data_IF_531149630215
#
_entry.id   IF_531149630215
#
_cell.length_a   1.000
_cell.length_b   1.000
_cell.length_c   1.000
_cell.angle_alpha   90.00
_cell.angle_beta   90.00
_cell.angle_gamma   90.00
#
_symmetry.space_group_name_H-M   'P 1'
#
loop_
_entity.id
_entity.type
_entity.pdbx_description
1 polymer ?
#
# COMPACT_ATOMS: atom_id res chain seq x y z
N UNK A 1 25.41 -25.07 13.96
CA UNK A 1 24.34 -25.06 15.12
C UNK A 1 25.30 -23.82 16.23
N UNK A 2 26.54 -23.96 16.54
CA UNK A 2 26.67 -23.12 17.54
C UNK A 2 26.61 -21.33 17.41
N UNK A 3 27.36 -21.58 15.70
CA UNK A 3 27.55 -19.58 15.41
C UNK A 3 26.39 -19.48 15.48
N UNK A 4 25.04 -19.83 15.12
CA UNK A 4 23.81 -19.43 15.28
C UNK A 4 23.16 -19.15 16.82
N UNK A 5 23.49 -19.62 17.53
CA UNK A 5 23.46 -19.23 18.91
C UNK A 5 24.02 -18.30 19.74
N UNK A 6 24.97 -18.45 19.49
CA UNK A 6 26.51 -16.84 20.03
C UNK A 6 25.63 -15.88 18.64
N UNK A 7 25.08 -15.54 17.68
CA UNK A 7 24.66 -14.74 16.73
C UNK A 7 23.66 -14.12 17.68
N UNK A 8 22.60 -14.95 18.09
CA UNK A 8 21.45 -14.57 18.73
C UNK A 8 21.42 -13.97 20.28
N UNK A 9 22.54 -14.53 21.22
CA UNK A 9 23.04 -14.12 22.41
C UNK A 9 23.82 -12.81 21.67
N UNK A 10 24.41 -12.57 20.77
CA UNK A 10 24.70 -11.24 20.67
C UNK A 10 24.03 -10.05 20.04
N UNK A 11 22.73 -10.64 19.46
CA UNK A 11 21.72 -9.69 19.44
C UNK A 11 21.05 -8.96 20.48
N UNK A 12 20.56 -9.99 21.28
CA UNK A 12 19.99 -10.61 22.67
C UNK A 12 20.54 -9.39 23.61
N UNK A 13 21.81 -9.32 23.76
CA UNK A 13 22.31 -8.28 24.21
C UNK A 13 22.83 -7.31 24.24
N UNK A 14 23.05 -6.82 23.03
CA UNK A 14 23.09 -5.46 21.80
C UNK A 14 21.17 -4.83 22.20
N UNK A 15 20.28 -5.13 22.39
CA UNK A 15 18.86 -5.00 22.34
C UNK A 15 19.13 -4.35 23.86
N UNK A 16 18.89 -5.38 24.90
CA UNK A 16 19.47 -4.80 25.96
C UNK A 16 19.81 -3.41 26.51
N UNK A 17 21.05 -3.59 25.80
CA UNK A 17 22.09 -2.42 26.13
C UNK A 17 21.02 -0.76 25.21
N UNK A 18 20.41 -1.46 24.09
CA UNK A 18 19.96 -0.17 24.23
C UNK A 18 18.48 0.44 24.27
N UNK A 19 18.03 -0.48 25.34
CA UNK A 19 16.42 -0.84 25.82
C UNK A 19 17.56 -0.08 27.34
N UNK A 20 18.13 0.07 27.93
CA UNK A 20 18.53 0.67 28.96
C UNK A 20 18.96 2.01 28.51
N UNK A 21 19.59 2.42 27.97
CA UNK A 21 19.90 3.29 26.88
C UNK A 21 19.03 4.46 26.69
N UNK A 22 17.85 3.91 26.54
CA UNK A 22 16.24 4.37 26.16
C UNK A 22 15.87 5.04 27.39
N UNK A 23 15.95 4.15 28.75
CA UNK A 23 15.71 4.27 29.77
C UNK A 23 16.36 5.33 30.45
N UNK A 24 17.48 5.39 30.49
CA UNK A 24 18.48 6.01 30.98
C UNK A 24 18.21 8.24 30.44
N UNK A 25 17.82 8.14 29.32
CA UNK A 25 17.60 9.38 28.52
C UNK A 25 15.68 9.77 29.67
N UNK A 26 15.11 8.72 29.12
CA UNK A 26 13.70 8.99 29.84
C UNK A 26 14.00 9.13 31.10
N UNK A 27 14.42 8.77 32.24
CA UNK A 27 14.90 9.19 33.36
C UNK A 27 15.19 10.55 33.98
N UNK A 28 16.80 10.91 32.63
CA UNK A 28 16.72 12.35 32.51
C UNK A 28 15.68 13.13 32.43
N UNK A 29 14.94 12.73 31.43
CA UNK A 29 13.59 13.82 31.31
C UNK A 29 12.75 14.03 32.08
N UNK A 30 12.15 13.03 33.07
CA UNK A 30 11.54 12.59 34.25
C UNK A 30 12.18 13.51 35.29
N UNK A 31 13.24 13.49 35.35
CA UNK A 31 14.19 14.35 36.32
C UNK A 31 13.53 15.80 36.44
N UNK A 32 13.51 16.18 35.19
CA UNK A 32 13.01 17.84 34.99
C UNK A 32 11.66 18.20 34.83
N UNK A 33 10.80 16.60 35.20
CA UNK A 33 9.35 16.87 34.94
C UNK A 33 8.41 16.72 35.96
N UNK A 34 9.15 16.37 37.65
CA UNK A 34 8.65 15.85 38.74
C UNK A 34 8.40 14.25 38.86
N UNK A 35 8.91 13.48 37.91
CA UNK A 35 8.95 12.08 37.61
C UNK A 35 7.61 11.81 37.09
N UNK A 36 7.02 12.35 36.49
CA UNK A 36 6.05 12.71 35.25
C UNK A 36 6.08 12.95 33.75
N UNK A 37 6.01 11.73 33.25
CA UNK A 37 6.25 11.78 31.96
C UNK A 37 4.96 11.64 31.06
N UNK A 38 5.09 12.46 29.68
CA UNK A 38 3.82 11.96 29.09
C UNK A 38 3.78 10.61 28.24
N UNK A 39 3.10 10.19 28.02
CA UNK A 39 3.33 8.66 27.10
C UNK A 39 4.26 8.98 25.61
N UNK A 40 3.72 9.88 24.90
CA UNK A 40 4.47 10.51 23.61
C UNK A 40 5.84 10.50 23.76
N UNK A 41 6.25 11.38 24.93
CA UNK A 41 7.49 11.40 25.21
C UNK A 41 8.36 9.98 25.35
N UNK A 42 7.62 8.87 26.00
CA UNK A 42 8.12 7.32 25.91
C UNK A 42 8.43 6.45 24.44
N UNK A 43 7.20 7.01 23.90
CA UNK A 43 6.98 6.45 21.93
C UNK A 43 8.14 7.13 21.36
N UNK A 44 8.27 8.42 21.89
CA UNK A 44 9.14 8.72 20.82
C UNK A 44 10.92 8.85 20.87
N UNK A 45 11.26 8.00 22.19
CA UNK A 45 12.02 8.14 22.66
C UNK A 45 12.72 6.59 22.22
N UNK A 46 11.40 5.73 22.24
CA UNK A 46 11.69 4.35 22.09
C UNK A 46 12.12 4.09 20.44
N UNK A 47 10.69 5.07 19.56
CA UNK A 47 11.35 5.52 18.21
C UNK A 47 13.08 5.83 17.66
N UNK A 48 12.88 6.76 18.73
CA UNK A 48 14.70 6.90 18.02
C UNK A 48 15.87 5.86 18.28
N UNK A 49 15.13 5.10 19.87
CA UNK A 49 16.23 4.37 20.02
C UNK A 49 16.03 2.91 19.35
N UNK A 50 14.95 2.74 18.40
CA UNK A 50 15.10 1.47 17.42
C UNK A 50 14.83 0.34 18.12
N UNK A 51 13.91 0.61 19.32
CA UNK A 51 13.20 -0.46 20.07
C UNK A 51 11.97 -0.85 20.82
N UNK A 52 11.18 -1.09 20.03
CA UNK A 52 9.86 -1.19 19.31
C UNK A 52 9.56 -2.58 20.15
N UNK A 53 10.38 -3.11 19.65
CA UNK A 53 9.98 -5.03 20.33
C UNK A 53 10.21 -5.29 21.84
N UNK A 54 10.34 -3.92 22.45
CA UNK A 54 10.71 -4.26 23.60
C UNK A 54 10.29 -3.28 24.35
N UNK A 55 9.31 -3.01 24.35
CA UNK A 55 8.27 -1.40 24.58
C UNK A 55 7.66 -1.77 26.04
N UNK A 56 7.36 -3.12 26.32
CA UNK A 56 7.36 -3.32 27.15
C UNK A 56 8.29 -3.37 28.57
N UNK A 57 9.41 -3.88 28.53
CA UNK A 57 10.62 -3.66 28.95
C UNK A 57 10.86 -2.26 29.01
N UNK A 58 10.93 -1.09 28.49
CA UNK A 58 10.89 -0.25 28.63
C UNK A 58 9.82 0.42 30.04
N UNK A 59 8.49 0.28 29.42
CA UNK A 59 7.40 0.56 30.66
C UNK A 59 7.62 0.06 32.23
N UNK A 60 7.90 -1.12 32.09
CA UNK A 60 8.01 -2.08 33.40
C UNK A 60 8.80 -1.46 34.13
N UNK A 61 10.59 -0.88 33.20
CA UNK A 61 11.40 -0.36 34.09
C UNK A 61 11.47 1.32 34.58
N UNK A 62 10.62 1.63 33.56
CA UNK A 62 9.86 3.20 34.09
C UNK A 62 8.97 2.77 35.42
N UNK A 63 7.90 1.59 35.17
CA UNK A 63 7.14 1.51 36.74
C UNK A 63 8.05 1.32 37.71
N UNK A 64 9.17 0.78 37.94
CA UNK A 64 9.79 -0.11 38.68
C UNK A 64 11.03 1.15 39.46
N UNK A 65 11.24 2.18 38.88
CA UNK A 65 11.30 3.62 39.57
C UNK A 65 10.47 4.44 39.69
N UNK A 66 9.24 4.29 39.62
CA UNK A 66 8.31 5.03 40.30
C UNK A 66 7.67 6.34 39.47
N UNK A 67 7.90 6.53 38.25
CA UNK A 67 7.90 7.63 37.32
C UNK A 67 6.06 6.82 36.91
N UNK A 68 5.13 8.18 36.48
CA UNK A 68 4.08 7.98 36.34
C UNK A 68 3.72 8.50 35.00
N UNK A 69 3.43 7.84 33.89
CA UNK A 69 3.71 8.43 32.56
C UNK A 69 1.92 8.65 32.36
N UNK A 70 1.63 9.59 32.53
CA UNK A 70 0.29 10.61 32.18
C UNK A 70 -0.05 10.32 30.37
N UNK A 71 -1.20 9.82 30.25
CA UNK A 71 -1.83 10.68 29.05
C UNK A 71 -2.74 11.86 29.25
N UNK A 72 -2.05 13.02 28.51
CA UNK A 72 -2.77 14.45 28.57
C UNK A 72 -4.00 13.79 27.46
N UNK A 73 -5.33 14.43 28.19
CA UNK A 73 -6.32 14.00 27.15
C UNK A 73 -6.35 15.28 26.21
N UNK A 74 -5.13 15.73 25.82
CA UNK A 74 -5.15 16.84 24.91
C UNK A 74 -5.07 15.95 23.25
N UNK A 75 -5.84 16.20 22.45
CA UNK A 75 -5.91 15.94 21.00
C UNK A 75 -4.15 15.65 20.71
N UNK A 76 -4.07 14.12 20.82
CA UNK A 76 -2.45 13.91 20.06
C UNK A 76 -2.38 14.30 18.65
N UNK A 77 -1.58 15.18 18.69
CA UNK A 77 -1.02 15.43 17.09
C UNK A 77 -0.47 14.58 16.45
N UNK A 78 -0.58 13.26 17.26
CA UNK A 78 -0.63 12.12 16.33
C UNK A 78 -2.16 11.30 15.31
N UNK A 79 -2.47 12.50 15.19
CA UNK A 79 -3.96 12.37 14.32
C UNK A 79 -3.11 12.60 12.75
N UNK A 80 -1.98 12.04 12.88
CA UNK A 80 -1.23 11.93 10.75
C UNK A 80 -2.48 11.48 9.49
N UNK A 81 -3.51 11.22 10.16
CA UNK A 81 -4.52 10.97 9.51
C UNK A 81 -6.00 12.01 9.52
N UNK A 82 -5.61 13.36 10.60
CA UNK A 82 -7.18 13.84 10.61
C UNK A 82 -7.09 15.25 10.20
N UNK A 83 -5.91 15.55 9.94
CA UNK A 83 -6.09 16.69 9.47
C UNK A 83 -5.97 16.62 7.92
N UNK A 84 -7.16 16.22 6.62
CA UNK A 84 -7.47 16.58 5.17
C UNK A 84 -8.32 18.13 5.42
N UNK A 85 -8.70 18.46 6.38
CA UNK A 85 -8.77 19.91 6.52
C UNK A 85 -9.69 20.20 7.66
N UNK A 86 -9.09 21.32 8.08
CA UNK A 86 -9.53 22.51 9.54
C UNK A 86 -10.32 22.74 9.18
N UNK A 87 -11.25 21.52 9.20
CA UNK A 87 -13.45 21.90 9.30
C UNK A 87 -12.62 21.88 11.20
N UNK A 88 -13.23 23.12 11.77
CA UNK A 88 -13.93 23.36 12.68
C UNK A 88 -14.61 22.51 13.44
N UNK A 89 -14.22 21.68 14.74
CA UNK A 89 -15.00 20.46 15.56
C UNK A 89 -16.67 20.43 15.16
N UNK A 90 -17.49 21.96 14.92
CA UNK A 90 -18.66 21.85 14.56
C UNK A 90 -18.81 21.20 13.45
N UNK A 91 -17.96 21.60 12.10
CA UNK A 91 -18.34 21.27 10.92
C UNK A 91 -17.88 19.87 10.63
N UNK A 92 -17.07 18.83 11.33
CA UNK A 92 -16.43 17.66 10.94
C UNK A 92 -17.41 16.77 11.92
N UNK A 93 -18.53 17.24 12.92
CA UNK A 93 -19.39 16.48 13.77
C UNK A 93 -20.72 16.74 12.35
N UNK A 94 -20.94 17.87 12.04
CA UNK A 94 -22.13 17.77 11.48
C UNK A 94 -21.89 17.15 9.81
N UNK A 95 -20.77 17.13 9.09
CA UNK A 95 -20.21 16.53 8.28
C UNK A 95 -20.37 14.69 8.16
N UNK A 96 -19.89 14.39 9.65
CA UNK A 96 -20.02 13.34 10.03
C UNK A 96 -21.32 12.88 10.74
N UNK A 97 -22.13 13.56 11.02
CA UNK A 97 -23.29 13.36 11.07
C UNK A 97 -24.48 13.45 9.90
N UNK A 98 -24.15 13.82 9.16
CA UNK A 98 -24.32 14.31 7.72
C UNK A 98 -24.64 12.79 7.23
N UNK A 99 -23.15 12.31 7.08
CA UNK A 99 -22.92 11.11 6.15
C UNK A 99 -23.25 10.19 7.19
N UNK A 100 -23.43 9.75 8.68
CA UNK A 100 -24.18 8.77 8.38
C UNK A 100 -25.78 8.95 8.79
N UNK A 101 -26.41 9.89 8.33
CA UNK A 101 -28.14 10.04 8.21
C UNK A 101 -28.04 10.07 6.79
N UNK A 102 -26.43 9.87 5.79
CA UNK A 102 -27.19 9.65 4.83
C UNK A 102 -26.49 7.97 4.20
N UNK A 103 -26.17 7.33 5.22
CA UNK A 103 -25.37 5.94 5.48
C UNK A 103 -27.19 5.51 5.30
N UNK A 104 -28.05 5.24 4.38
CA UNK A 104 -29.02 4.51 3.93
C UNK A 104 -29.29 3.28 4.12
N UNK A 105 -27.69 2.59 4.49
CA UNK A 105 -27.39 1.56 4.88
C UNK A 105 -27.84 0.61 5.59
N UNK A 106 -29.41 -0.28 5.54
CA UNK A 106 -29.23 -1.06 6.54
C UNK A 106 -28.76 -2.14 7.83
N UNK A 107 -27.06 -2.26 7.07
CA UNK A 107 -26.57 -2.87 7.51
C UNK A 107 -25.54 -2.48 8.66
N UNK A 108 -25.07 -1.11 8.37
CA UNK A 108 -24.43 -0.29 9.61
C UNK A 108 -25.77 -0.21 10.62
N UNK A 109 -27.04 0.36 10.40
CA UNK A 109 -28.21 0.86 11.37
C UNK A 109 -28.26 -0.82 12.27
N UNK A 110 -28.13 -1.83 11.33
CA UNK A 110 -28.15 -3.50 12.07
C UNK A 110 -27.07 -3.43 12.97
N UNK A 111 -25.83 -3.26 11.89
CA UNK A 111 -24.65 -3.92 13.39
C UNK A 111 -24.57 -2.43 14.58
N UNK A 112 -24.80 -1.22 14.66
CA UNK A 112 -25.04 -0.69 16.07
C UNK A 112 -26.35 -0.71 16.49
N UNK A 113 -27.26 -1.42 16.27
CA UNK A 113 -28.52 -1.74 16.80
C UNK A 113 -27.95 -3.14 18.10
N UNK A 114 -27.61 -3.85 17.12
CA UNK A 114 -26.71 -5.04 18.00
C UNK A 114 -26.07 -4.78 18.99
N UNK A 115 -24.49 -4.53 18.56
CA UNK A 115 -23.78 -4.11 19.42
C UNK A 115 -24.33 -3.16 20.73
N UNK A 116 -25.34 -2.46 20.91
CA UNK A 116 -25.88 -1.61 21.19
C UNK A 116 -26.76 -2.58 22.42
N UNK A 117 -26.72 -3.50 22.30
CA UNK A 117 -27.38 -4.40 23.09
C UNK A 117 -26.65 -4.84 24.14
N UNK A 118 -25.35 -4.90 24.16
CA UNK A 118 -24.71 -5.39 25.23
C UNK A 118 -24.22 -4.17 25.95
N UNK A 119 -24.33 -4.42 27.34
CA UNK A 119 -24.05 -3.51 28.46
C UNK A 119 -22.36 -3.10 28.59
N UNK A 120 -22.20 -1.95 28.74
CA UNK A 120 -20.95 -1.56 29.14
C UNK A 120 -19.94 -2.02 30.67
N UNK A 121 -19.43 -2.60 30.91
CA UNK A 121 -18.51 -3.37 31.65
C UNK A 121 -18.16 -2.44 32.71
N UNK A 122 -18.07 -2.82 33.81
CA UNK A 122 -17.41 -1.75 35.29
C UNK A 122 -15.98 -2.30 35.60
N UNK A 123 -15.36 -1.24 36.07
CA UNK A 123 -14.08 -1.75 36.34
C UNK A 123 -14.08 -2.81 36.80
N UNK A 124 -14.60 -3.45 38.22
CA UNK A 124 -14.58 -4.63 38.60
C UNK A 124 -14.44 -5.89 37.62
N UNK A 125 -15.97 -5.61 36.76
CA UNK A 125 -15.68 -6.84 35.76
C UNK A 125 -14.82 -7.11 34.72
N UNK A 126 -14.20 -5.77 34.42
CA UNK A 126 -13.17 -5.68 33.65
C UNK A 126 -12.05 -6.38 34.22
N UNK A 127 -12.01 -6.11 34.98
CA UNK A 127 -10.47 -6.91 35.40
C UNK A 127 -11.16 -8.36 35.75
N UNK A 128 -12.30 -8.88 35.97
CA UNK A 128 -12.43 -10.03 36.56
C UNK A 128 -12.96 -10.59 35.35
N UNK A 129 -13.15 -10.09 34.13
CA UNK A 129 -13.16 -10.84 32.71
C UNK A 129 -11.47 -10.85 32.33
N UNK A 130 -10.83 -9.49 32.65
CA UNK A 130 -9.27 -9.55 32.21
C UNK A 130 -8.52 -10.77 33.01
N UNK A 131 -8.56 -11.11 33.66
CA UNK A 131 -8.25 -12.33 34.87
C UNK A 131 -8.70 -13.95 33.99
N UNK A 132 -9.97 -14.21 33.46
CA UNK A 132 -9.86 -14.99 33.24
C UNK A 132 -9.62 -15.16 31.47
N UNK A 133 -9.85 -14.23 30.73
CA UNK A 133 -8.78 -14.32 29.68
C UNK A 133 -7.33 -14.86 29.95
N UNK A 134 -6.80 -14.54 30.70
CA UNK A 134 -5.20 -14.95 30.58
C UNK A 134 -5.47 -16.46 30.97
N UNK A 135 -6.21 -16.79 31.74
CA UNK A 135 -6.77 -18.45 32.29
C UNK A 135 -6.76 -18.90 31.32
N UNK A 136 -7.18 -18.43 30.14
CA UNK A 136 -7.47 -19.23 28.43
C UNK A 136 -8.81 -19.50 28.51
N UNK A 137 -10.03 -18.63 29.03
CA UNK A 137 -11.04 -18.82 28.50
C UNK A 137 -11.83 -18.10 27.71
N UNK A 138 -12.26 -19.08 26.23
CA UNK A 138 -12.88 -18.12 25.07
C UNK A 138 -14.02 -17.41 25.54
N UNK A 139 -14.68 -17.98 26.35
CA UNK A 139 -16.18 -16.66 26.43
C UNK A 139 -15.87 -15.60 27.21
N UNK A 140 -14.50 -15.73 28.44
CA UNK A 140 -14.48 -14.49 28.57
C UNK A 140 -13.67 -13.31 27.85
N UNK A 141 -13.11 -14.12 26.83
CA UNK A 141 -12.58 -12.98 25.43
C UNK A 141 -13.36 -12.49 24.96
N UNK A 142 -14.85 -13.46 24.57
CA UNK A 142 -15.73 -12.83 23.84
C UNK A 142 -16.68 -11.75 24.45
N UNK A 143 -16.89 -12.11 25.55
CA UNK A 143 -17.54 -11.37 26.29
C UNK A 143 -16.95 -9.76 26.24
N UNK A 144 -15.33 -9.67 26.59
CA UNK A 144 -14.35 -8.90 26.87
C UNK A 144 -14.69 -7.90 25.27
N UNK A 145 -14.46 -8.54 24.49
CA UNK A 145 -14.25 -8.33 23.18
C UNK A 145 -15.64 -7.43 22.50
N UNK A 146 -17.07 -7.97 22.71
CA UNK A 146 -18.26 -7.61 22.65
C UNK A 146 -18.23 -6.48 23.35
N UNK A 147 -18.32 -6.06 24.68
CA UNK A 147 -18.39 -4.52 25.27
C UNK A 147 -17.81 -3.84 24.77
N UNK A 148 -16.56 -4.34 24.22
CA UNK A 148 -16.20 -3.02 23.72
C UNK A 148 -15.68 -3.03 22.45
N UNK A 149 -16.93 -3.25 21.48
CA UNK A 149 -17.36 -3.12 20.33
C UNK A 149 -17.50 -1.34 20.15
N UNK A 150 -18.03 -0.72 20.92
CA UNK A 150 -18.71 0.87 20.62
C UNK A 150 -17.81 1.35 21.14
N UNK A 151 -16.38 1.11 21.55
CA UNK A 151 -15.20 1.80 21.57
C UNK A 151 -14.34 1.80 20.79
N UNK A 152 -14.80 0.27 19.80
CA UNK A 152 -14.33 0.74 18.31
C UNK A 152 -14.54 1.33 17.03
N UNK A 153 -16.18 1.43 17.47
CA UNK A 153 -17.27 2.35 16.58
C UNK A 153 -16.89 4.32 16.23
N UNK A 154 -16.21 4.64 17.81
CA UNK A 154 -16.13 5.57 18.13
C UNK A 154 -14.66 6.13 17.66
N UNK A 155 -13.95 4.98 17.49
CA UNK A 155 -12.69 5.48 16.73
C UNK A 155 -12.53 5.17 15.82
N UNK A 156 -13.46 4.78 14.89
CA UNK A 156 -13.29 4.30 13.32
C UNK A 156 -14.60 5.48 12.67
N UNK A 157 -14.87 6.20 12.98
CA UNK A 157 -15.77 7.40 12.70
C UNK A 157 -15.16 8.41 12.66
N UNK A 158 -13.34 8.88 13.16
CA UNK A 158 -12.72 9.27 12.79
C UNK A 158 -11.88 9.65 11.68
N UNK A 159 -11.49 8.21 10.82
CA UNK A 159 -11.30 7.75 9.80
C UNK A 159 -12.70 7.60 8.54
N UNK A 160 -13.44 8.33 8.85
CA UNK A 160 -14.60 7.63 7.80
C UNK A 160 -14.25 8.75 6.19
N UNK A 161 -14.70 8.54 5.08
CA UNK A 161 -14.11 8.78 3.93
C UNK A 161 -12.73 8.50 3.50
N UNK A 162 -11.83 7.93 4.35
CA UNK A 162 -10.52 7.88 3.51
C UNK A 162 -10.42 6.66 2.88
N UNK A 163 -11.26 6.42 2.08
CA UNK A 163 -10.95 5.57 1.04
C UNK A 163 -11.34 4.21 1.50
N UNK A 164 -12.43 3.31 2.39
CA UNK A 164 -12.49 2.82 3.35
C UNK A 164 -14.09 3.13 3.74
N UNK A 165 -14.83 1.55 3.32
CA UNK A 165 -16.07 1.81 4.11
C UNK A 165 -16.02 1.84 5.70
N UNK A 166 -17.16 2.62 6.21
CA UNK A 166 -17.22 2.61 7.37
C UNK A 166 -17.62 1.12 8.37
N UNK A 167 -17.86 0.21 7.55
CA UNK A 167 -17.68 -1.08 8.44
C UNK A 167 -16.65 -1.66 8.27
N UNK A 168 -15.89 -1.47 6.94
CA UNK A 168 -14.35 -2.01 6.55
C UNK A 168 -13.63 -2.01 7.97
N UNK A 169 -13.61 -0.33 7.84
CA UNK A 169 -13.04 0.20 9.29
C UNK A 169 -13.45 0.05 10.50
N UNK A 170 -14.49 -0.59 10.63
CA UNK A 170 -15.06 -1.03 11.97
C UNK A 170 -14.49 -2.56 11.93
N UNK A 171 -14.36 -3.05 11.63
CA UNK A 171 -14.04 -5.02 11.13
C UNK A 171 -12.64 -5.12 11.16
N UNK A 172 -11.66 -3.57 10.70
CA UNK A 172 -10.36 -4.07 10.99
C UNK A 172 -9.98 -3.86 12.68
N UNK A 173 -10.60 -2.65 12.64
CA UNK A 173 -11.06 -2.05 14.65
C UNK A 173 -11.05 -2.92 15.31
N UNK A 174 -11.82 -3.88 15.25
CA UNK A 174 -12.54 -5.11 15.44
C UNK A 174 -11.23 -6.32 15.83
N UNK A 175 -10.83 -6.30 14.37
CA UNK A 175 -9.07 -7.38 14.61
C UNK A 175 -8.32 -6.80 15.69
N UNK A 176 -7.86 -5.30 15.62
CA UNK A 176 -7.30 -4.42 16.66
C UNK A 176 -8.15 -4.53 18.05
N UNK A 177 -9.10 -4.73 18.56
CA UNK A 177 -9.89 -5.06 19.69
C UNK A 177 -9.42 -6.45 19.86
N UNK A 178 -9.03 -7.10 19.30
CA UNK A 178 -9.47 -8.73 19.67
C UNK A 178 -7.65 -8.98 20.11
N UNK A 179 -6.76 -8.24 19.38
CA UNK A 179 -5.45 -8.42 19.47
C UNK A 179 -5.04 -7.77 20.97
N UNK A 180 -5.64 -6.88 21.35
CA UNK A 180 -5.66 -5.97 22.71
C UNK A 180 -5.84 -6.77 23.64
N UNK A 181 -7.37 -7.90 23.46
CA UNK A 181 -7.77 -8.05 24.70
C UNK A 181 -6.96 -9.67 24.84
N UNK A 182 -6.33 -10.24 23.74
CA UNK A 182 -5.28 -11.36 23.83
C UNK A 182 -3.65 -10.89 25.10
N UNK A 183 -4.01 -9.43 24.23
CA UNK A 183 -2.47 -9.16 25.27
C UNK A 183 -2.31 -8.11 26.60
N UNK A 184 -3.59 -7.86 26.70
CA UNK A 184 -4.28 -7.05 27.79
C UNK A 184 -3.80 -8.07 29.17
N UNK A 185 -3.05 -7.29 30.41
CA UNK A 185 -2.62 -7.34 31.47
C UNK A 185 -2.96 -6.26 32.52
N UNK A 186 -4.05 -7.31 33.62
CA UNK A 186 -4.84 -6.08 34.32
C UNK A 186 -3.75 -5.98 35.56
N UNK A 187 -2.66 -6.52 35.88
CA UNK A 187 -1.59 -6.41 36.94
C UNK A 187 -1.30 -4.48 36.59
N UNK A 188 -1.16 -4.28 35.59
CA UNK A 188 -0.51 -3.04 35.42
C UNK A 188 -1.17 -1.47 36.09
N UNK A 189 -2.37 -2.07 36.47
CA UNK A 189 -3.34 -0.83 36.75
C UNK A 189 -4.14 -0.45 35.64
N UNK A 190 -4.01 -0.31 34.32
CA UNK A 190 -4.61 0.39 33.44
C UNK A 190 -5.59 0.00 33.36
N UNK A 191 -6.76 0.63 32.52
CA UNK A 191 -8.09 0.57 31.92
C UNK A 191 -7.73 -0.06 30.63
N UNK A 192 -8.33 -1.31 30.34
CA UNK A 192 -8.29 -2.20 28.87
C UNK A 192 -8.86 -0.68 27.97
N UNK A 193 -9.80 0.10 28.31
CA UNK A 193 -9.80 1.22 26.82
C UNK A 193 -8.40 2.18 26.50
N UNK A 194 -7.67 2.73 27.47
CA UNK A 194 -6.40 2.98 27.13
C UNK A 194 -5.38 2.40 26.31
N UNK A 195 -5.64 0.89 26.69
CA UNK A 195 -4.30 -0.12 26.17
C UNK A 195 -4.91 -0.35 24.69
N UNK A 196 -6.52 -0.55 25.09
CA UNK A 196 -6.86 -1.17 23.14
C UNK A 196 -7.11 0.34 22.57
N UNK A 197 -7.02 1.13 22.63
CA UNK A 197 -7.39 2.64 21.48
C UNK A 197 -5.88 2.00 20.62
N UNK A 198 -4.96 2.14 20.94
CA UNK A 198 -3.88 2.13 20.40
C UNK A 198 -3.96 0.75 19.49
N UNK A 199 -4.19 -0.21 19.72
CA UNK A 199 -3.93 -1.50 19.01
C UNK A 199 -5.89 -1.02 18.06
N UNK A 200 -6.76 -0.51 18.31
CA UNK A 200 -7.72 -0.25 17.41
C UNK A 200 -7.41 0.92 16.22
N UNK A 201 -6.19 2.15 16.84
CA UNK A 201 -5.95 3.02 15.75
C UNK A 201 -4.49 2.41 14.91
N UNK A 202 -4.04 1.52 15.35
CA UNK A 202 -2.97 0.85 14.48
C UNK A 202 -3.48 -0.03 13.87
N UNK A 203 -4.40 -0.89 13.93
CA UNK A 203 -5.11 -1.58 12.86
C UNK A 203 -5.85 -1.10 12.00
N UNK A 204 -6.92 0.12 12.16
CA UNK A 204 -7.40 0.86 11.17
C UNK A 204 -6.50 1.89 10.37
N UNK A 205 -5.57 2.47 10.96
CA UNK A 205 -4.50 3.27 10.16
C UNK A 205 -4.02 2.40 9.02
N UNK A 206 -3.32 1.04 9.52
CA UNK A 206 -2.58 0.18 8.81
C UNK A 206 -3.69 -0.39 7.63
N UNK A 207 -4.93 -0.53 7.93
CA UNK A 207 -5.94 -1.04 6.64
C UNK A 207 -5.90 -0.09 6.16
N UNK A 208 -6.11 1.13 6.17
CA UNK A 208 -6.40 2.25 5.20
C UNK A 208 -4.84 2.34 4.59
N UNK A 209 -3.52 2.31 4.75
CA UNK A 209 -2.73 2.37 3.96
C UNK A 209 -2.47 1.18 3.54
N UNK A 210 -3.28 -0.47 3.67
CA UNK A 210 -2.87 -1.35 2.88
C UNK A 210 -4.20 -1.85 2.13
N UNK A 211 -5.18 -0.92 2.06
CA UNK A 211 -6.26 -1.69 0.91
C UNK A 211 -6.75 -0.34 0.56
N UNK A 212 -6.81 1.22 0.86
CA UNK A 212 -7.86 2.17 0.66
C UNK A 212 -7.70 2.94 -0.87
N UNK A 213 -6.01 2.81 -1.38
CA UNK A 213 -5.64 2.81 -2.98
C UNK A 213 -6.19 1.71 -3.55
N UNK A 214 -6.47 1.85 -5.16
CA UNK A 214 -6.57 1.09 -6.08
C UNK A 214 -5.42 0.63 -6.22
N UNK A 215 -4.36 1.36 -6.48
CA UNK A 215 -2.94 0.97 -6.65
C UNK A 215 -1.90 0.75 -5.14
N UNK A 216 -1.84 -0.63 -4.56
CA UNK A 216 -0.99 -0.80 -3.36
C UNK A 216 0.21 0.14 -3.33
N UNK A 217 0.29 1.05 -2.06
CA UNK A 217 1.96 1.64 -1.83
C UNK A 217 1.82 1.50 -0.45
N UNK A 218 3.09 0.87 -0.38
CA UNK A 218 4.02 0.51 0.73
C UNK A 218 3.72 1.04 2.12
N UNK A 219 3.57 1.03 2.90
CA UNK A 219 3.40 1.68 4.23
C UNK A 219 4.07 2.72 4.29
N UNK A 220 5.74 2.45 4.38
CA UNK A 220 6.30 3.73 4.50
C UNK A 220 6.24 4.96 3.48
N UNK A 221 6.15 4.71 2.07
CA UNK A 221 5.73 5.51 1.11
C UNK A 221 4.06 6.28 1.81
N UNK A 222 3.19 5.50 2.18
CA UNK A 222 2.36 6.47 3.09
C UNK A 222 2.59 7.19 4.39
N UNK A 223 3.55 6.39 4.98
CA UNK A 223 4.43 7.68 6.17
C UNK A 223 4.79 8.73 5.38
N UNK A 224 5.80 8.54 4.50
CA UNK A 224 6.24 9.42 4.16
C UNK A 224 5.43 10.94 3.47
N UNK A 225 4.39 10.16 2.36
CA UNK A 225 3.35 10.91 2.11
C UNK A 225 2.77 11.68 3.17
N UNK A 226 2.31 11.03 4.17
CA UNK A 226 1.70 12.13 5.17
C UNK A 226 2.57 13.14 6.13
N UNK A 227 3.80 12.67 6.13
CA UNK A 227 5.12 13.45 6.29
C UNK A 227 5.21 14.80 5.56
N UNK A 228 5.25 14.55 4.28
CA UNK A 228 4.85 15.59 3.18
C UNK A 228 3.84 16.72 3.17
N UNK A 229 3.00 15.80 3.18
CA UNK A 229 1.09 16.67 3.56
C UNK A 229 1.70 17.90 4.70
N UNK A 230 2.03 17.00 6.06
CA UNK A 230 2.11 17.60 7.31
C UNK A 230 2.94 18.85 6.83
N UNK A 231 4.67 18.53 6.24
CA UNK A 231 5.20 19.79 6.23
C UNK A 231 5.19 21.06 5.09
N UNK A 232 4.08 20.55 3.86
CA UNK A 232 3.54 21.74 3.28
C UNK A 232 2.78 22.08 4.38
N UNK A 233 1.42 21.80 4.67
CA UNK A 233 0.58 22.78 5.57
C UNK A 233 1.27 23.65 6.28
N UNK A 234 2.28 23.06 7.40
CA UNK A 234 2.62 23.90 8.52
C UNK A 234 3.28 25.10 7.57
N UNK A 235 4.21 24.90 6.34
CA UNK A 235 5.03 25.91 5.89
C UNK A 235 4.29 26.49 4.84
N UNK A 236 3.18 26.35 4.26
CA UNK A 236 2.02 26.90 3.63
C UNK A 236 1.45 28.37 4.94
N UNK A 237 1.28 28.23 5.69
CA UNK A 237 1.16 28.70 7.07
C UNK A 237 1.87 29.62 7.26
N UNK A 238 3.23 29.26 7.72
CA UNK A 238 4.67 30.09 7.85
C UNK A 238 4.65 31.08 6.74
N UNK A 239 4.82 30.90 5.51
CA UNK A 239 5.40 31.46 4.45
C UNK A 239 4.21 32.19 3.78
N UNK A 240 2.37 31.94 4.12
CA UNK A 240 1.83 32.33 3.18
C UNK A 240 0.84 31.94 2.03
N UNK A 241 1.83 31.09 1.58
CA UNK A 241 1.92 30.56 -0.06
C UNK A 241 2.32 29.57 -0.17
N UNK A 242 2.08 28.48 -1.22
CA UNK A 242 2.71 27.12 -1.26
C UNK A 242 4.17 27.02 -1.39
N UNK A 243 4.78 26.30 -0.42
CA UNK A 243 6.61 25.96 -0.82
C UNK A 243 6.57 25.28 -1.96
N UNK A 244 8.00 25.80 -2.08
CA UNK A 244 8.53 25.19 -3.95
C UNK A 244 9.08 23.84 -3.07
N UNK A 245 9.26 23.27 -4.17
CA UNK A 245 10.03 21.58 -4.41
C UNK A 245 11.19 21.54 -3.47
N UNK A 246 12.05 22.65 -3.26
CA UNK A 246 13.55 22.69 -2.86
C UNK A 246 12.96 23.36 -1.51
N UNK A 247 12.07 23.96 -1.04
CA UNK A 247 12.10 24.27 0.18
C UNK A 247 11.51 22.87 1.11
N UNK A 248 10.26 22.25 0.51
CA UNK A 248 9.86 20.79 1.20
C UNK A 248 11.09 20.01 1.50
N UNK A 249 12.18 19.52 0.21
CA UNK A 249 12.85 18.95 0.63
C UNK A 249 14.09 19.66 1.75
N UNK A 250 14.58 20.94 1.58
CA UNK A 250 14.73 21.30 2.55
C UNK A 250 14.79 20.59 4.08
N UNK A 251 13.33 21.26 4.40
CA UNK A 251 12.72 20.83 6.04
C UNK A 251 12.41 19.47 5.65
N UNK A 252 12.29 18.26 4.93
CA UNK A 252 12.00 16.80 5.15
C UNK A 252 13.30 16.16 4.67
N UNK A 253 14.81 17.26 4.94
CA UNK A 253 16.10 16.42 4.79
C UNK A 253 16.17 15.33 3.96
N UNK A 254 15.53 15.54 2.23
CA UNK A 254 15.42 14.90 1.08
C UNK A 254 15.92 15.60 -0.06
N UNK A 255 16.15 14.24 -0.84
CA UNK A 255 16.95 14.63 -2.51
C UNK A 255 15.50 15.47 -2.77
N UNK A 256 15.26 16.75 -3.63
CA UNK A 256 14.49 17.39 -4.69
C UNK A 256 13.65 16.23 -5.64
N UNK A 257 14.33 15.58 -5.88
CA UNK A 257 13.49 14.20 -6.71
C UNK A 257 13.09 13.24 -6.17
N UNK A 258 13.23 12.64 -5.10
CA UNK A 258 12.50 12.14 -3.81
C UNK A 258 11.18 12.55 -3.91
N UNK A 259 10.93 14.33 -3.66
CA UNK A 259 10.43 15.27 -3.25
C UNK A 259 9.28 15.00 -4.24
N UNK A 260 9.85 15.27 -5.33
CA UNK A 260 8.90 15.39 -6.72
C UNK A 260 7.92 13.69 -7.05
N UNK A 261 8.85 12.81 -6.86
CA UNK A 261 8.66 11.33 -7.07
C UNK A 261 7.31 11.23 -5.77
N UNK A 262 7.13 11.27 -4.58
CA UNK A 262 6.21 11.19 -3.64
C UNK A 262 5.18 12.28 -4.10
N UNK A 263 5.28 13.48 -4.09
CA UNK A 263 4.25 14.03 -5.23
C UNK A 263 3.31 12.99 -6.27
N UNK A 264 4.13 12.88 -7.20
CA UNK A 264 3.42 12.25 -8.35
C UNK A 264 3.08 10.73 -7.68
N UNK A 265 3.58 9.72 -6.78
CA UNK A 265 2.99 9.28 -6.21
C UNK A 265 1.55 9.10 -5.09
N UNK A 266 1.46 10.42 -5.02
CA UNK A 266 0.31 10.70 -3.66
C UNK A 266 -1.18 11.05 -4.42
N UNK A 267 -1.09 11.45 -5.97
CA UNK A 267 -2.32 11.51 -7.05
C UNK A 267 -3.01 10.15 -6.57
N UNK A 268 -4.25 10.12 -6.75
CA UNK A 268 -5.32 8.90 -6.73
C UNK A 268 -5.71 9.11 -8.59
N UNK A 269 -6.02 7.54 -8.51
CA UNK A 269 -6.75 7.70 -9.93
C UNK A 269 -8.07 8.40 -10.07
N UNK A 270 -8.12 8.37 -10.85
CA UNK A 270 -9.64 9.26 -11.71
C UNK A 270 -10.30 8.04 -12.39
N UNK A 271 -12.22 7.32 -12.10
CA UNK A 271 -13.06 6.67 -13.02
C UNK A 271 -12.54 6.77 -14.33
N UNK A 272 -12.28 6.12 -15.44
CA UNK A 272 -12.85 6.20 -16.73
C UNK A 272 -14.07 6.80 -17.01
N UNK A 273 -14.76 6.07 -16.17
CA UNK A 273 -16.44 5.98 -16.15
C UNK A 273 -16.96 7.92 -16.19
N UNK A 274 -15.96 8.25 -15.26
CA UNK A 274 -16.40 9.92 -14.71
C UNK A 274 -16.69 10.54 -15.44
N UNK A 275 -17.79 11.54 -15.65
CA UNK A 275 -18.24 12.21 -17.02
C UNK A 275 -17.47 13.79 -16.95
N UNK A 276 -17.13 14.37 -18.16
CA UNK A 276 -16.03 15.15 -17.95
C UNK A 276 -17.21 16.46 -17.85
N UNK A 277 -18.39 16.68 -18.16
CA UNK A 277 -19.13 17.67 -17.85
C UNK A 277 -20.13 17.38 -17.59
N UNK A 278 -21.22 18.31 -16.31
CA UNK A 278 -22.14 17.97 -15.82
C UNK A 278 -23.15 18.25 -16.28
N UNK A 279 -23.26 18.71 -17.82
CA UNK A 279 -24.60 18.88 -18.62
C UNK A 279 -24.67 17.94 -19.82
N UNK A 280 -23.41 16.34 -19.86
CA UNK A 280 -23.52 15.91 -20.81
C UNK A 280 -23.37 14.36 -20.30
N UNK A 281 -24.26 13.85 -20.30
CA UNK A 281 -24.45 12.22 -19.38
C UNK A 281 -24.21 11.39 -20.93
N UNK A 282 -23.58 11.35 -21.62
CA UNK A 282 -22.97 10.63 -22.43
C UNK A 282 -21.78 10.38 -22.79
N UNK A 283 -20.75 11.79 -22.06
CA UNK A 283 -19.38 11.82 -22.47
C UNK A 283 -18.53 11.46 -20.97
N UNK A 284 -18.01 10.05 -21.33
CA UNK A 284 -17.01 9.89 -19.99
C UNK A 284 -15.60 9.94 -20.54
N UNK A 285 -14.78 10.03 -19.44
CA UNK A 285 -12.95 10.81 -19.41
C UNK A 285 -12.34 9.37 -20.67
N UNK A 286 -12.87 7.96 -20.68
CA UNK A 286 -12.86 7.27 -21.07
C UNK A 286 -12.50 7.13 -22.87
N UNK A 287 -13.42 7.98 -23.16
CA UNK A 287 -13.51 8.17 -24.63
C UNK A 287 -12.66 8.96 -25.31
N UNK A 288 -12.15 9.78 -24.24
CA UNK A 288 -11.05 10.59 -25.02
C UNK A 288 -9.58 9.94 -24.82
N UNK A 289 -9.66 8.83 -24.17
CA UNK A 289 -7.85 8.07 -24.48
C UNK A 289 -7.92 6.87 -25.52
N UNK A 290 -6.82 7.52 -26.18
CA UNK A 290 -6.36 6.67 -27.66
C UNK A 290 -6.01 5.34 -27.34
N UNK A 291 -6.86 4.30 -28.14
CA UNK A 291 -6.39 2.95 -28.24
C UNK A 291 -4.87 2.72 -28.83
N UNK A 292 -3.90 2.76 -28.27
CA UNK A 292 -2.65 2.78 -28.59
C UNK A 292 -1.69 1.38 -29.14
N UNK A 293 -2.77 0.65 -28.49
CA UNK A 293 -2.65 -1.13 -28.76
C UNK A 293 -3.06 -2.03 -30.43
N UNK A 294 -4.25 -1.26 -30.47
CA UNK A 294 -4.80 -1.60 -31.95
C UNK A 294 -4.27 -0.89 -33.14
N UNK A 295 -3.76 -1.49 -33.93
CA UNK A 295 -3.05 -1.30 -35.45
C UNK A 295 -4.36 -0.49 -36.16
N UNK A 296 -4.25 0.92 -36.63
CA UNK A 296 -4.71 1.44 -37.25
C UNK A 296 -5.33 0.58 -38.64
N UNK A 297 -6.54 0.83 -39.33
CA UNK A 297 -6.99 0.38 -40.68
C UNK A 297 -6.18 0.18 -41.51
N UNK A 298 -5.20 1.48 -41.69
CA UNK A 298 -4.04 1.75 -42.71
C UNK A 298 -2.62 1.53 -42.60
N UNK A 299 -2.64 0.63 -41.12
CA UNK A 299 -1.23 -0.10 -40.89
C UNK A 299 -1.62 -1.41 -41.24
N UNK A 300 -2.60 -1.89 -40.78
CA UNK A 300 -3.28 -3.49 -41.20
C UNK A 300 -3.07 -3.72 -42.56
N UNK A 301 -3.94 -2.56 -43.74
CA UNK A 301 -4.02 -2.36 -44.40
C UNK A 301 -2.76 -2.51 -45.16
N UNK A 302 -1.51 -1.97 -44.82
CA UNK A 302 -0.35 -1.80 -45.48
C UNK A 302 0.51 -3.25 -45.02
N UNK A 303 0.04 -3.55 -43.81
CA UNK A 303 0.85 -4.58 -43.36
C UNK A 303 0.65 -6.18 -44.76
N UNK A 304 -1.17 -5.98 -44.99
CA UNK A 304 -1.31 -7.10 -45.84
C UNK A 304 -1.13 -6.96 -47.38
N UNK A 305 -0.68 -5.91 -47.04
CA UNK A 305 0.15 -5.60 -48.35
C UNK A 305 1.38 -5.63 -48.39
N UNK A 306 1.80 -5.79 -47.43
CA UNK A 306 3.34 -6.41 -47.16
C UNK A 306 3.48 -7.67 -47.73
N UNK A 307 2.55 -8.52 -46.47
CA UNK A 307 2.44 -9.74 -46.60
C UNK A 307 2.67 -10.32 -48.10
N UNK A 308 1.56 -9.60 -48.91
CA UNK A 308 1.13 -10.27 -50.70
C UNK A 308 1.78 -10.20 -51.29
N UNK A 309 2.68 -9.15 -51.22
CA UNK A 309 4.04 -8.60 -52.15
C UNK A 309 4.94 -9.53 -51.70
N UNK A 310 5.09 -9.56 -50.88
CA UNK A 310 6.45 -10.79 -49.69
C UNK A 310 6.51 -12.25 -50.32
N UNK A 311 4.81 -12.48 -49.90
CA UNK A 311 4.83 -14.08 -50.92
C UNK A 311 4.61 -13.62 -52.56
N UNK A 312 4.37 -13.23 -53.31
CA UNK A 312 4.43 -13.00 -54.96
C UNK A 312 6.19 -13.34 -55.07
N UNK A 313 6.98 -12.21 -54.37
CA UNK A 313 7.99 -12.48 -54.79
C UNK A 313 9.28 -13.57 -54.19
N UNK A 314 8.33 -14.30 -53.09
CA UNK A 314 9.06 -15.34 -52.92
C UNK A 314 9.03 -17.05 -53.72
N UNK A 315 7.34 -16.54 -53.94
CA UNK A 315 7.22 -18.03 -55.43
C UNK A 315 7.77 -17.51 -56.77
N UNK A 316 7.97 -16.16 -56.96
CA UNK A 316 8.66 -15.63 -57.97
C UNK A 316 9.98 -16.53 -58.33
N UNK A 317 10.91 -15.71 -57.09
CA UNK A 317 12.23 -16.10 -56.92
C UNK A 317 12.87 -17.24 -56.27
N UNK A 318 12.05 -18.23 -55.96
CA UNK A 318 12.78 -19.62 -55.05
C UNK A 318 11.95 -20.86 -55.91
N UNK A 319 12.41 -21.80 -55.80
CA UNK A 319 11.99 -23.29 -56.39
C UNK A 319 10.76 -23.63 -54.79
N UNK A 320 9.66 -24.33 -55.51
CA UNK A 320 8.95 -25.06 -54.21
C UNK A 320 9.64 -25.44 -52.62
N UNK A 321 10.68 -26.06 -52.86
CA UNK A 321 11.29 -26.39 -52.16
C UNK A 321 12.07 -25.60 -50.61
N UNK A 322 12.58 -24.29 -51.77
CA UNK A 322 13.44 -23.44 -51.06
C UNK A 322 12.35 -21.97 -50.64
N UNK A 323 11.07 -22.40 -50.91
CA UNK A 323 9.92 -21.22 -50.96
C UNK A 323 9.59 -22.03 -49.45
N UNK A 324 9.49 -23.39 -49.58
CA UNK A 324 9.02 -24.61 -48.48
C UNK A 324 9.61 -23.99 -46.84
N UNK A 325 10.92 -24.10 -47.36
CA UNK A 325 11.90 -24.13 -45.92
C UNK A 325 12.16 -22.92 -45.70
N UNK A 326 12.07 -21.50 -46.43
CA UNK A 326 12.04 -20.15 -46.02
C UNK A 326 11.13 -20.08 -45.32
N UNK A 327 9.94 -20.42 -46.09
CA UNK A 327 8.34 -19.94 -44.89
C UNK A 327 8.53 -21.21 -43.96
N UNK A 328 8.94 -21.91 -43.40
CA UNK A 328 9.20 -22.50 -41.90
C UNK A 328 10.16 -21.94 -41.42
N UNK A 329 11.78 -21.76 -41.96
CA UNK A 329 12.31 -20.85 -40.63
C UNK A 329 11.87 -19.46 -40.41
N UNK A 330 11.00 -19.02 -41.48
CA UNK A 330 10.58 -17.17 -40.89
C UNK A 330 9.14 -17.44 -40.50
N UNK A 331 8.59 -18.59 -39.83
CA UNK A 331 7.22 -18.07 -39.49
C UNK A 331 6.42 -17.81 -40.25
N UNK A 332 6.59 -17.56 -41.72
CA UNK A 332 5.13 -16.58 -42.71
C UNK A 332 4.03 -17.57 -43.12
N UNK A 333 4.06 -18.66 -42.61
CA UNK A 333 2.41 -19.74 -42.52
C UNK A 333 2.07 -19.55 -41.33
N UNK A 334 2.81 -20.35 -40.28
CA UNK A 334 2.47 -20.56 -38.72
C UNK A 334 2.98 -19.46 -37.62
N UNK A 335 3.42 -18.18 -38.01
CA UNK A 335 3.94 -17.21 -37.22
C UNK A 335 4.81 -17.60 -36.19
N UNK A 336 5.25 -19.00 -36.21
CA UNK A 336 6.60 -19.86 -35.43
C UNK A 336 7.88 -19.66 -36.48
N UNK A 337 8.75 -19.41 -35.90
CA UNK A 337 10.04 -19.61 -36.43
C UNK A 337 10.79 -21.11 -35.89
N UNK A 338 10.73 -21.91 -36.95
CA UNK A 338 11.55 -22.97 -36.92
C UNK A 338 12.85 -23.27 -36.98
N UNK A 339 13.62 -23.99 -36.08
CA UNK A 339 15.30 -24.29 -36.02
C UNK A 339 15.65 -24.75 -37.16
N UNK A 340 16.71 -24.87 -37.86
CA UNK A 340 17.70 -25.55 -38.93
C UNK A 340 17.70 -26.68 -38.23
N UNK A 341 17.53 -27.45 -37.11
CA UNK A 341 17.81 -28.72 -37.24
C UNK A 341 16.27 -29.22 -37.07
N UNK A 342 14.75 -28.45 -36.75
CA UNK A 342 13.54 -29.01 -37.31
C UNK A 342 13.44 -28.83 -38.40
N UNK A 343 13.53 -27.77 -38.85
CA UNK A 343 13.67 -27.93 -40.72
C UNK A 343 14.13 -28.73 -41.13
N UNK A 344 15.24 -29.05 -40.70
CA UNK A 344 16.40 -30.65 -41.15
C UNK A 344 15.22 -31.97 -41.44
N UNK A 345 14.78 -32.31 -40.55
CA UNK A 345 14.59 -33.25 -39.97
C UNK A 345 12.87 -33.58 -40.81
N UNK A 346 12.10 -32.29 -41.04
CA UNK A 346 10.60 -32.20 -42.09
C UNK A 346 11.16 -32.62 -43.39
N UNK A 347 12.49 -32.06 -43.44
CA UNK A 347 12.80 -32.36 -45.21
C UNK A 347 13.50 -33.39 -45.23
N UNK A 348 14.35 -34.22 -44.35
CA UNK A 348 15.04 -35.92 -44.11
C UNK A 348 16.46 -35.11 -44.70
N UNK A 349 17.42 -33.54 -44.25
CA UNK A 349 18.54 -33.52 -44.79
C UNK A 349 18.95 -32.91 -43.33
N UNK A 350 20.63 -32.61 -43.49
CA UNK A 350 20.97 -32.29 -42.60
C UNK A 350 20.82 -30.85 -42.67
N UNK A 351 21.10 -30.24 -40.96
CA UNK A 351 21.31 -28.65 -40.43
C UNK A 351 21.81 -27.98 -41.10
N UNK A 352 23.43 -28.61 -41.53
CA UNK A 352 24.10 -27.62 -42.81
C UNK A 352 23.35 -27.93 -44.28
N UNK A 353 23.22 -28.72 -44.54
CA UNK A 353 22.39 -28.36 -45.91
C UNK A 353 21.27 -27.30 -45.95
N UNK A 354 19.83 -27.22 -44.64
CA UNK A 354 19.13 -26.37 -44.65
C UNK A 354 20.14 -25.19 -45.07
N UNK A 355 21.32 -24.81 -43.73
CA UNK A 355 21.51 -23.62 -44.17
C UNK A 355 22.70 -23.25 -45.04
N UNK A 356 22.77 -23.88 -46.62
CA UNK A 356 23.55 -23.60 -47.45
C UNK A 356 22.08 -23.65 -48.43
N UNK A 357 21.39 -23.76 -47.94
CA UNK A 357 19.49 -23.83 -49.12
C UNK A 357 19.30 -22.38 -48.56
N UNK A 358 19.03 -22.12 -47.39
CA UNK A 358 18.74 -20.47 -46.40
C UNK A 358 19.38 -19.67 -47.41
N UNK A 359 20.78 -19.71 -47.33
CA UNK A 359 22.13 -18.94 -47.82
C UNK A 359 21.31 -18.30 -49.13
N UNK A 360 21.40 -19.49 -49.94
CA UNK A 360 21.16 -19.63 -51.64
C UNK A 360 19.59 -18.70 -51.71
N UNK A 361 18.79 -19.75 -50.70
CA UNK A 361 17.37 -18.49 -50.95
C UNK A 361 17.60 -17.13 -50.70
N UNK A 362 18.14 -16.43 -49.74
CA UNK A 362 18.36 -15.22 -49.43
C UNK A 362 19.08 -14.43 -50.50
N UNK A 363 20.22 -14.67 -50.92
CA UNK A 363 20.72 -14.87 -52.07
C UNK A 363 20.23 -14.54 -53.12
N UNK A 364 19.23 -15.15 -53.70
CA UNK A 364 18.82 -15.37 -55.24
C UNK A 364 17.36 -14.23 -54.78
N UNK A 365 16.98 -13.75 -53.42
CA UNK A 365 15.75 -12.68 -53.40
C UNK A 365 16.33 -11.18 -53.54
N UNK A 366 17.69 -11.28 -52.71
CA UNK A 366 18.33 -10.20 -52.82
C UNK A 366 19.03 -9.80 -54.11
N UNK A 367 18.98 -10.22 -55.29
CA UNK A 367 19.23 -9.91 -56.52
C UNK A 367 17.98 -9.82 -57.33
N UNK A 368 16.68 -10.30 -56.88
CA UNK A 368 15.00 -9.92 -57.40
C UNK A 368 14.79 -8.65 -57.23
N UNK A 369 14.37 -8.16 -58.77
CA UNK A 369 14.33 -7.04 -59.64
C UNK A 369 13.49 -6.35 -58.05
N UNK A 370 12.54 -6.62 -58.02
CA UNK A 370 10.87 -6.66 -57.37
C UNK A 370 11.10 -6.33 -55.71
N UNK A 371 12.17 -6.86 -55.21
CA UNK A 371 12.98 -6.46 -53.73
C UNK A 371 13.42 -5.00 -53.42
N UNK A 372 13.72 -4.52 -54.60
CA UNK A 372 13.72 -2.73 -54.16
C UNK A 372 12.44 -2.41 -53.58
N UNK A 373 11.01 -2.94 -54.02
CA UNK A 373 9.72 -2.07 -53.68
C UNK A 373 9.56 -2.18 -52.46
N UNK A 374 9.86 -3.30 -51.44
CA UNK A 374 9.98 -3.59 -50.34
C UNK A 374 11.13 -2.67 -49.49
N UNK A 375 12.07 -2.04 -49.77
CA UNK A 375 12.76 -1.28 -49.26
C UNK A 375 11.45 0.01 -48.74
N UNK A 376 10.60 0.25 -49.69
CA UNK A 376 9.37 1.56 -49.71
C UNK A 376 8.73 1.43 -47.83
N UNK A 377 8.40 0.09 -47.93
CA UNK A 377 7.89 -0.09 -46.53
C UNK A 377 8.90 -0.03 -45.37
N UNK A 378 10.34 -0.12 -45.35
CA UNK A 378 11.02 0.16 -44.21
C UNK A 378 11.77 1.26 -43.83
N UNK A 379 10.99 2.46 -44.55
CA UNK A 379 11.17 3.95 -44.39
C UNK A 379 9.97 4.41 -44.15
#
# INVERSE_FOLDING_TARGET
MAKKQIIEEKTAILNENKVIEAVDKLLKKAAKTRSILDQQQVLDQVEESGVYDHLEEVYSKLASEKIVVTTKDEPADDDIWATTEEDDESVVNEKASNYLDDISDDSVRLYLREIGKIPLLTAEEELALANRVIAGEKKAKDQMAEANMRLVVSIAKRYSGRGLDFLDLIQEGNTGLLRAVEKFDPSKGFKFSTYATWWIRQAITRAIADQARVIRIPVHMVETINKLLRTQRRMTQELNREPTIEELAKEMEMEPEKVEYVIKIKQDVNSLDAAVRDDEEDSVLGDFIEDEDTKSPDEAATEQLLKEQVQDILASALSERELKIVKMRFGLEDGKNHTLEEVGHEFAVTRERIRQIEAKALAKLRKHKDAKKLYEYLS
#
